data_IF_101249019802
#
_entry.id   IF_101249019802
#
_cell.length_a   1.000
_cell.length_b   1.000
_cell.length_c   1.000
_cell.angle_alpha   90.00
_cell.angle_beta   90.00
_cell.angle_gamma   90.00
#
_symmetry.space_group_name_H-M   'P 1'
#
loop_
_entity.id
_entity.type
_entity.pdbx_description
1 polymer ?
#
# COMPACT_ATOMS: atom_id res chain seq x y z
N UNK A 1 18.26 -8.75 -78.05
CA UNK A 1 18.52 -9.60 -77.04
C UNK A 1 19.05 -8.66 -75.41
N UNK A 2 18.25 -8.96 -74.63
CA UNK A 2 18.35 -8.40 -73.46
C UNK A 2 16.71 -7.65 -72.67
N UNK A 3 17.08 -8.81 -71.47
CA UNK A 3 15.75 -9.18 -70.37
C UNK A 3 16.46 -8.44 -69.48
N UNK A 4 16.27 -7.82 -68.36
CA UNK A 4 16.38 -7.48 -66.94
C UNK A 4 15.13 -7.99 -66.15
N UNK A 5 14.87 -9.14 -65.89
CA UNK A 5 14.57 -8.92 -64.35
C UNK A 5 14.56 -9.00 -63.25
N UNK A 6 13.78 -7.94 -62.91
CA UNK A 6 13.73 -7.70 -61.41
C UNK A 6 13.68 -8.40 -60.10
N UNK A 7 14.71 -8.74 -59.26
CA UNK A 7 14.51 -9.35 -58.18
C UNK A 7 13.83 -8.80 -56.87
N UNK A 8 12.87 -8.97 -56.60
CA UNK A 8 12.21 -8.38 -55.16
C UNK A 8 12.84 -9.57 -54.53
N UNK A 9 13.09 -8.99 -53.02
CA UNK A 9 13.29 -10.25 -51.97
C UNK A 9 11.71 -10.05 -51.26
N UNK A 10 11.04 -10.94 -51.18
CA UNK A 10 10.14 -10.97 -50.17
C UNK A 10 10.78 -11.31 -48.76
N UNK A 11 10.48 -10.39 -47.65
CA UNK A 11 10.77 -10.99 -46.66
C UNK A 11 9.40 -10.95 -46.06
N UNK A 12 9.67 -12.18 -45.19
CA UNK A 12 8.30 -12.90 -44.60
C UNK A 12 8.23 -12.68 -43.51
N UNK A 13 7.22 -11.40 -43.52
CA UNK A 13 6.76 -10.48 -41.98
C UNK A 13 6.55 -12.02 -41.12
N UNK A 14 6.87 -12.31 -40.06
CA UNK A 14 6.25 -13.06 -39.53
C UNK A 14 5.53 -12.68 -38.47
N UNK A 15 4.28 -12.83 -38.94
CA UNK A 15 2.69 -11.64 -38.32
C UNK A 15 2.43 -12.26 -37.43
N UNK A 16 3.17 -13.11 -36.22
CA UNK A 16 2.39 -13.59 -35.26
C UNK A 16 2.49 -12.27 -33.88
N UNK A 17 0.87 -12.07 -33.41
CA UNK A 17 0.85 -10.45 -32.73
C UNK A 17 1.12 -10.56 -31.30
N UNK A 18 2.49 -10.22 -30.61
CA UNK A 18 2.88 -9.85 -29.39
C UNK A 18 1.56 -10.14 -28.94
N UNK A 19 0.92 -11.28 -27.90
CA UNK A 19 0.21 -11.51 -27.05
C UNK A 19 0.55 -10.40 -25.88
N UNK A 20 0.56 -9.10 -25.51
CA UNK A 20 0.81 -8.35 -24.16
C UNK A 20 -0.44 -8.88 -23.55
N UNK A 21 -0.06 -10.04 -22.88
CA UNK A 21 -0.83 -10.48 -21.95
C UNK A 21 -0.96 -9.21 -20.72
N UNK A 22 -2.45 -8.92 -20.87
CA UNK A 22 -2.91 -8.26 -20.08
C UNK A 22 -2.18 -9.19 -18.53
N UNK A 23 -0.98 -8.30 -18.59
CA UNK A 23 -0.49 -8.59 -17.31
C UNK A 23 -1.44 -7.45 -15.95
N UNK A 24 -2.88 -7.68 -15.48
CA UNK A 24 -3.19 -7.14 -14.58
C UNK A 24 -1.98 -7.56 -13.62
N UNK A 25 -1.17 -6.15 -13.17
CA UNK A 25 -1.01 -5.52 -12.16
C UNK A 25 -2.31 -5.51 -11.36
N UNK A 26 -2.42 -6.41 -10.66
CA UNK A 26 -3.49 -6.49 -9.32
C UNK A 26 -3.03 -5.43 -8.39
N UNK A 27 -3.04 -4.27 -9.45
CA UNK A 27 -3.60 -3.12 -7.93
C UNK A 27 -4.49 -3.06 -7.02
N UNK A 28 -3.94 -3.43 -5.43
CA UNK A 28 -5.13 -3.35 -4.78
C UNK A 28 -6.18 -2.96 -5.13
N UNK A 29 -7.40 -3.16 -5.10
CA UNK A 29 -8.71 -2.02 -5.52
C UNK A 29 -8.23 -1.38 -4.17
N UNK A 30 -7.74 -0.43 -3.79
CA UNK A 30 -7.45 0.40 -2.34
C UNK A 30 -8.63 1.30 -2.47
N UNK A 31 -9.00 1.11 -1.27
CA UNK A 31 -10.14 2.22 -0.94
C UNK A 31 -9.60 3.78 -0.12
N UNK A 32 -8.13 3.37 -0.03
CA UNK A 32 -7.68 4.72 0.98
C UNK A 32 -7.15 5.43 -0.65
N UNK A 33 -6.98 6.59 -0.42
CA UNK A 33 -6.09 7.16 -1.33
C UNK A 33 -4.93 7.13 -1.23
N UNK A 34 -3.22 6.66 -1.42
CA UNK A 34 -2.39 6.86 -1.29
C UNK A 34 -2.01 8.33 -2.11
N UNK A 35 -1.01 9.04 -1.36
CA UNK A 35 -0.40 10.28 -2.24
C UNK A 35 0.65 10.89 -1.31
N UNK A 36 1.37 11.82 -1.86
CA UNK A 36 2.84 12.01 -1.51
C UNK A 36 2.81 12.80 0.71
N UNK A 37 1.33 13.26 1.11
CA UNK A 37 1.22 13.70 2.04
C UNK A 37 0.60 12.15 3.07
N UNK A 38 0.36 10.59 2.50
CA UNK A 38 0.05 9.82 3.23
C UNK A 38 0.99 9.76 4.73
N UNK A 39 0.79 9.51 5.71
CA UNK A 39 1.78 9.55 6.69
C UNK A 39 2.87 8.11 6.41
N UNK A 40 1.81 6.90 6.50
CA UNK A 40 2.43 5.85 6.12
C UNK A 40 1.82 4.82 4.86
N UNK A 41 2.72 5.11 3.85
CA UNK A 41 2.20 4.50 2.44
C UNK A 41 2.88 2.70 2.46
N UNK A 42 3.53 2.42 3.60
CA UNK A 42 3.92 0.62 4.02
C UNK A 42 4.61 0.65 5.17
N UNK A 43 3.32 -0.26 6.13
CA UNK A 43 3.58 -0.78 7.48
C UNK A 43 3.19 -2.76 6.45
N UNK A 44 3.86 -2.92 8.04
CA UNK A 44 3.15 -4.41 8.48
C UNK A 44 2.16 -4.24 9.40
N UNK A 45 1.20 -5.00 8.53
CA UNK A 45 0.05 -5.07 9.73
C UNK A 45 -0.69 -6.40 9.62
N UNK A 46 -1.27 -6.92 10.37
CA UNK A 46 -2.46 -8.11 10.79
C UNK A 46 -3.68 -7.63 10.99
N UNK A 47 -4.37 -8.53 10.58
CA UNK A 47 -5.94 -8.69 10.99
C UNK A 47 -5.83 -10.05 11.56
N UNK A 48 -6.37 -10.09 12.76
CA UNK A 48 -7.02 -11.27 13.42
C UNK A 48 -8.43 -11.30 13.80
N UNK A 49 -9.28 -12.45 12.89
CA UNK A 49 -10.76 -12.63 13.17
C UNK A 49 -10.61 -13.55 14.53
N UNK A 50 -11.87 -14.58 14.70
CA UNK A 50 -12.05 -15.72 15.75
C UNK A 50 -11.26 -16.88 15.28
N UNK A 51 -11.78 -16.77 13.58
CA UNK A 51 -10.75 -18.41 12.83
C UNK A 51 -9.82 -18.15 11.93
N UNK A 52 -9.01 -16.34 12.10
CA UNK A 52 -8.17 -16.67 11.04
C UNK A 52 -7.02 -15.54 12.05
N UNK A 53 -6.02 -15.31 11.26
CA UNK A 53 -4.92 -14.41 11.64
C UNK A 53 -4.45 -14.25 10.30
N UNK A 54 -4.21 -13.11 9.46
CA UNK A 54 -3.40 -12.52 7.83
C UNK A 54 -3.06 -11.71 8.35
N UNK A 55 -1.60 -11.74 7.56
CA UNK A 55 -0.51 -10.13 7.47
C UNK A 55 -0.58 -10.09 5.63
N UNK A 56 -0.75 -8.61 6.13
CA UNK A 56 -0.43 -7.84 5.02
C UNK A 56 0.38 -6.19 4.96
N UNK A 57 0.72 -5.92 3.76
CA UNK A 57 1.39 -4.69 3.59
C UNK A 57 0.09 -3.78 3.83
N UNK A 58 0.28 -2.82 5.10
CA UNK A 58 -0.55 -2.11 5.42
C UNK A 58 -0.56 -0.46 5.06
N UNK A 59 -1.53 0.51 4.80
CA UNK A 59 -1.37 2.36 4.73
C UNK A 59 -2.19 2.65 5.64
N UNK A 60 -1.06 3.61 6.39
CA UNK A 60 -1.38 4.14 7.27
C UNK A 60 -1.94 5.88 7.54
N UNK A 61 -3.32 6.35 7.76
CA UNK A 61 -2.76 7.79 7.36
C UNK A 61 -3.73 8.81 8.22
N UNK A 62 -2.90 9.47 8.59
CA UNK A 62 -3.21 10.69 9.89
C UNK A 62 -3.86 12.35 9.33
N UNK A 63 -5.11 13.00 8.95
CA UNK A 63 -5.20 14.35 7.85
C UNK A 63 -6.24 14.56 9.25
N UNK A 64 -6.45 15.78 8.78
CA UNK A 64 -7.45 17.04 9.24
C UNK A 64 -8.39 17.42 8.44
N UNK A 65 -9.74 17.93 8.02
CA UNK A 65 -10.22 18.57 7.17
C UNK A 65 -9.37 19.87 6.77
N UNK A 66 -9.43 20.27 5.46
CA UNK A 66 -8.23 21.05 4.68
C UNK A 66 -9.00 22.77 5.30
N UNK A 67 -10.45 22.84 5.80
CA UNK A 67 -11.06 23.93 5.71
C UNK A 67 -11.74 23.72 7.13
N UNK A 68 -11.70 24.54 8.01
CA UNK A 68 -12.14 24.93 9.34
C UNK A 68 -11.85 22.87 10.19
N UNK A 69 -10.54 22.72 10.49
CA UNK A 69 -10.54 21.79 11.42
C UNK A 69 -10.98 21.31 12.29
N UNK A 70 -12.14 20.05 12.60
CA UNK A 70 -12.85 20.00 14.01
C UNK A 70 -12.17 19.25 14.43
N UNK A 71 -11.77 17.66 13.21
CA UNK A 71 -11.37 16.28 14.21
C UNK A 71 -10.32 16.26 13.42
N UNK A 72 -9.62 15.36 13.70
CA UNK A 72 -8.04 13.95 13.32
C UNK A 72 -9.02 12.95 12.87
N UNK A 73 -8.56 12.43 11.70
CA UNK A 73 -8.66 11.34 11.02
C UNK A 73 -7.78 10.60 11.21
N UNK A 74 -7.88 9.15 11.73
CA UNK A 74 -6.99 8.15 11.44
C UNK A 74 -7.82 6.56 10.41
N UNK A 75 -6.75 6.40 9.57
CA UNK A 75 -7.08 5.91 8.72
C UNK A 75 -6.14 4.54 8.71
N UNK A 76 -6.54 3.25 8.16
CA UNK A 76 -6.08 2.14 8.07
C UNK A 76 -6.78 1.22 7.28
N UNK A 77 -5.88 0.49 6.03
CA UNK A 77 -6.02 -0.30 4.91
C UNK A 77 -5.29 -1.53 5.11
N UNK A 78 -5.45 -2.78 5.33
CA UNK A 78 -4.65 -4.00 4.63
C UNK A 78 -4.77 -4.12 3.04
N UNK A 79 -3.49 -4.44 2.46
CA UNK A 79 -3.54 -4.73 1.13
C UNK A 79 -4.72 -6.16 0.89
N UNK A 80 -5.72 -5.88 0.35
CA UNK A 80 -6.35 -6.95 0.01
C UNK A 80 -6.27 -8.18 -0.81
N UNK A 81 -4.97 -7.81 -1.69
CA UNK A 81 -4.51 -9.04 -2.42
C UNK A 81 -3.77 -9.59 -1.53
N UNK A 82 -2.91 -9.27 -0.54
CA UNK A 82 -2.47 -10.67 0.25
C UNK A 82 -3.48 -10.48 1.56
N UNK A 83 -4.50 -10.70 1.55
CA UNK A 83 -5.32 -11.61 2.37
C UNK A 83 -6.47 -12.57 1.67
N UNK A 84 -6.75 -13.83 2.82
CA UNK A 84 -7.71 -14.64 2.04
C UNK A 84 -8.89 -14.78 2.61
N UNK A 85 -9.10 -14.52 4.12
CA UNK A 85 -10.59 -14.25 4.65
C UNK A 85 -11.34 -13.01 5.05
N UNK A 86 -10.64 -12.05 4.78
CA UNK A 86 -10.92 -10.75 4.99
C UNK A 86 -11.53 -10.09 4.10
N UNK A 87 -12.41 -9.35 3.34
CA UNK A 87 -13.25 -8.18 2.46
C UNK A 87 -12.09 -7.47 2.30
N UNK A 88 -11.95 -6.64 1.10
CA UNK A 88 -11.51 -5.02 1.24
C UNK A 88 -12.24 -4.01 2.17
N UNK A 89 -11.30 -3.98 3.06
CA UNK A 89 -12.07 -2.52 4.22
C UNK A 89 -11.26 -1.99 4.12
N UNK A 90 -11.07 -0.58 4.89
CA UNK A 90 -10.59 0.60 5.08
C UNK A 90 -11.25 1.11 6.34
N UNK A 91 -10.19 0.88 7.67
CA UNK A 91 -10.69 1.74 8.93
C UNK A 91 -10.77 3.01 8.99
N UNK A 92 -11.49 3.23 9.99
CA UNK A 92 -11.49 4.98 9.91
C UNK A 92 -11.96 5.33 11.40
N UNK A 93 -11.09 6.59 12.40
CA UNK A 93 -10.89 6.66 13.48
C UNK A 93 -11.37 7.88 13.15
N UNK A 94 -12.58 8.45 14.20
CA UNK A 94 -12.25 10.41 14.30
C UNK A 94 -11.84 10.65 15.69
N UNK A 95 -11.27 11.22 15.95
CA UNK A 95 -10.67 11.83 17.09
C UNK A 95 -10.53 13.27 17.20
N UNK A 96 -11.04 14.00 18.01
CA UNK A 96 -11.05 15.35 18.82
C UNK A 96 -9.66 15.57 19.08
N UNK A 97 -8.85 16.74 18.72
CA UNK A 97 -7.45 16.97 18.74
C UNK A 97 -7.20 17.17 20.11
N UNK A 98 -8.16 16.74 21.03
CA UNK A 98 -7.64 15.57 22.63
C UNK A 98 -6.75 14.88 23.13
N UNK A 99 -7.62 14.13 22.28
CA UNK A 99 -8.14 12.25 22.00
C UNK A 99 -6.49 12.10 20.89
N UNK A 100 -6.32 12.97 19.91
CA UNK A 100 -5.04 12.67 19.06
C UNK A 100 -4.01 12.85 19.60
N UNK A 101 -3.72 13.78 20.52
CA UNK A 101 -2.67 14.15 21.50
C UNK A 101 -2.69 12.52 22.50
N UNK A 102 -3.25 12.17 23.34
CA UNK A 102 -3.70 11.59 23.85
C UNK A 102 -3.00 10.29 23.22
N UNK A 103 -3.19 9.85 22.21
CA UNK A 103 -2.33 9.08 21.33
C UNK A 103 -1.42 9.21 21.08
N UNK A 104 -0.97 10.46 20.74
CA UNK A 104 0.36 10.67 20.18
C UNK A 104 1.44 10.68 21.29
N UNK A 105 0.98 11.11 22.32
CA UNK A 105 1.70 10.66 23.66
C UNK A 105 2.04 9.10 24.63
N UNK A 106 0.90 8.21 23.95
CA UNK A 106 1.20 7.10 24.56
C UNK A 106 2.29 6.33 23.46
N UNK A 107 1.96 6.62 21.83
CA UNK A 107 2.73 5.98 20.80
C UNK A 107 4.60 6.60 20.91
N UNK A 108 4.01 7.75 21.69
CA UNK A 108 6.08 8.05 22.11
C UNK A 108 6.83 7.73 23.20
N UNK A 109 5.68 7.45 24.07
CA UNK A 109 6.17 6.63 25.65
C UNK A 109 7.07 5.26 25.18
N UNK A 110 5.94 4.45 24.34
CA UNK A 110 6.23 3.28 23.80
C UNK A 110 7.11 3.28 23.04
N UNK A 111 7.42 4.10 21.73
CA UNK A 111 8.42 3.93 21.13
C UNK A 111 10.12 4.05 21.85
N UNK A 112 10.04 4.95 23.15
CA UNK A 112 10.74 5.05 24.00
C UNK A 112 11.02 4.06 24.61
N UNK A 113 10.53 3.46 25.10
CA UNK A 113 10.49 1.94 25.30
C UNK A 113 11.25 0.98 24.98
N UNK A 114 10.84 0.75 23.51
CA UNK A 114 11.47 -0.14 22.49
C UNK A 114 13.15 0.25 22.38
N UNK A 115 13.32 1.66 22.12
CA UNK A 115 14.72 2.30 22.11
C UNK A 115 15.33 1.76 23.32
N UNK A 116 15.34 2.12 24.24
CA UNK A 116 15.82 1.88 25.73
C UNK A 116 16.02 0.31 25.97
N UNK A 117 15.13 -0.86 25.62
CA UNK A 117 15.51 -2.20 25.53
C UNK A 117 16.42 -2.42 24.13
N UNK A 118 16.54 -2.03 23.28
CA UNK A 118 17.41 -1.99 21.97
C UNK A 118 18.97 -1.86 22.67
N UNK A 119 18.99 -0.35 23.15
CA UNK A 119 20.14 -0.46 24.18
C UNK A 119 21.00 -0.93 25.07
N UNK A 120 20.63 -1.79 25.80
CA UNK A 120 20.01 -2.58 26.77
C UNK A 120 20.91 -3.94 26.07
N UNK A 121 20.47 -4.28 24.74
CA UNK A 121 21.21 -5.44 24.25
C UNK A 121 22.46 -5.08 23.02
N UNK A 122 22.12 -4.27 23.06
CA UNK A 122 23.95 -3.59 22.56
C UNK A 122 24.53 -3.47 23.41
N UNK A 123 24.88 -3.33 24.61
CA UNK A 123 26.05 -3.09 25.79
C UNK A 123 26.11 -4.78 26.09
N UNK A 124 25.52 -5.90 25.91
CA UNK A 124 26.05 -7.20 25.75
C UNK A 124 27.19 -7.87 25.46
#
# INVERSE_FOLDING_TARGET
>A
MGTWGSGGVDAVADDTPIRVADREVSMPDRLLRINAYTTFDMLDGTATGHDFDEEAFAVLNVTAPRQNPDHVKLELELDNTQLETLPAHADRVTLSAEQARTLAGELEKYADRVEAAQLDNDDE
#
